data_IF_403028958848
#
_entry.id   IF_403028958848
#
_cell.length_a   1.000
_cell.length_b   1.000
_cell.length_c   1.000
_cell.angle_alpha   90.00
_cell.angle_beta   90.00
_cell.angle_gamma   90.00
#
_symmetry.space_group_name_H-M   'P 1'
#
loop_
_entity.id
_entity.type
_entity.pdbx_description
1 polymer ?
#
# COMPACT_ATOMS: atom_id res chain seq x y z
N UNK A 1 21.50 2.10 38.66
CA UNK A 1 21.64 1.99 36.78
C UNK A 1 20.53 2.49 36.49
N UNK A 2 20.38 3.01 35.06
CA UNK A 2 19.79 2.98 34.20
C UNK A 2 19.65 1.99 33.08
N UNK A 3 18.90 0.79 33.33
CA UNK A 3 18.77 -0.16 32.62
C UNK A 3 19.04 0.37 30.87
N UNK A 4 19.74 -0.28 30.07
CA UNK A 4 20.01 0.12 29.13
C UNK A 4 18.65 -0.52 28.29
N UNK A 5 17.46 0.32 27.22
CA UNK A 5 16.80 -0.24 26.81
C UNK A 5 17.20 -1.56 25.88
N UNK A 6 16.39 -2.33 25.93
CA UNK A 6 16.17 -3.40 25.33
C UNK A 6 16.68 -2.94 23.90
N UNK A 7 17.43 -3.51 22.93
CA UNK A 7 18.16 -3.04 21.59
C UNK A 7 16.65 -2.80 21.18
N UNK A 8 15.62 -3.82 20.97
CA UNK A 8 14.42 -3.35 20.97
C UNK A 8 13.75 -2.40 20.96
N UNK A 9 13.78 -1.55 21.77
CA UNK A 9 13.18 -0.79 22.82
C UNK A 9 13.73 0.64 22.04
N UNK A 10 14.94 0.72 21.54
CA UNK A 10 15.74 1.69 21.10
C UNK A 10 15.15 1.79 19.41
N UNK A 11 14.75 1.59 18.80
CA UNK A 11 14.30 0.98 17.60
C UNK A 11 13.26 1.39 17.51
N UNK A 12 12.03 1.34 18.29
CA UNK A 12 11.03 1.43 18.25
C UNK A 12 10.47 3.11 18.49
N UNK A 13 11.47 3.83 19.07
CA UNK A 13 11.18 5.26 18.95
C UNK A 13 10.64 6.03 17.90
N UNK A 14 9.63 6.68 17.57
CA UNK A 14 8.76 7.46 16.26
C UNK A 14 10.19 7.83 15.49
N UNK A 15 11.04 8.42 15.76
CA UNK A 15 12.12 9.09 14.99
C UNK A 15 12.43 8.17 14.16
N UNK A 16 13.05 6.85 15.16
CA UNK A 16 14.03 5.49 14.45
C UNK A 16 13.10 5.20 13.65
N UNK A 17 11.56 4.53 13.71
CA UNK A 17 10.82 4.04 12.98
C UNK A 17 10.21 5.02 11.28
N UNK A 18 10.14 6.31 11.71
CA UNK A 18 9.88 7.15 10.87
C UNK A 18 10.88 7.26 9.64
N UNK A 19 12.49 7.24 10.25
CA UNK A 19 14.03 7.26 9.17
C UNK A 19 13.60 5.73 8.63
N UNK A 20 13.14 4.89 9.41
CA UNK A 20 13.23 3.60 8.55
C UNK A 20 12.36 3.25 8.18
N UNK A 21 11.03 4.03 7.66
CA UNK A 21 10.08 4.20 6.94
C UNK A 21 10.26 5.15 5.67
N UNK A 22 10.77 6.10 5.86
CA UNK A 22 11.66 7.06 4.98
C UNK A 22 12.98 6.10 3.99
N UNK A 23 13.52 5.41 4.61
CA UNK A 23 14.24 4.89 3.97
C UNK A 23 13.79 3.27 3.24
N UNK A 24 12.98 3.09 3.23
CA UNK A 24 11.98 1.57 2.79
C UNK A 24 11.17 2.39 1.91
N UNK A 25 10.22 3.84 2.08
CA UNK A 25 9.45 4.07 0.33
C UNK A 25 10.66 4.79 -0.50
N UNK A 26 11.47 5.05 -0.29
CA UNK A 26 12.62 5.55 -1.30
C UNK A 26 13.61 4.80 -1.99
N UNK A 27 14.09 3.71 -1.46
CA UNK A 27 14.50 2.71 -2.37
C UNK A 27 14.53 1.41 -3.54
N UNK A 28 13.25 2.13 -3.44
CA UNK A 28 12.29 1.38 -5.01
C UNK A 28 11.21 2.69 -5.06
N UNK A 29 11.39 3.66 -5.73
CA UNK A 29 10.20 4.53 -6.34
C UNK A 29 9.42 3.53 -7.66
N UNK A 30 9.74 3.14 -8.31
CA UNK A 30 9.74 2.43 -9.38
C UNK A 30 8.09 1.74 -9.13
N UNK A 31 8.00 1.02 -8.08
CA UNK A 31 6.87 0.19 -7.43
C UNK A 31 5.50 1.10 -7.24
N UNK A 32 5.38 2.39 -7.17
CA UNK A 32 4.21 3.21 -7.71
C UNK A 32 3.89 3.68 -6.07
N UNK A 33 4.62 3.65 -5.26
CA UNK A 33 4.19 3.89 -3.81
C UNK A 33 4.05 5.87 -3.61
N UNK A 34 3.96 6.55 -4.26
CA UNK A 34 4.39 7.70 -4.14
C UNK A 34 3.02 8.89 -3.29
N UNK A 35 2.14 8.15 -3.23
CA UNK A 35 1.29 8.69 -2.07
C UNK A 35 1.62 8.20 -0.93
N UNK A 36 2.44 7.20 -0.60
CA UNK A 36 3.09 6.49 1.11
C UNK A 36 4.22 6.74 1.26
N UNK A 37 4.92 7.54 0.17
CA UNK A 37 6.43 8.18 0.05
C UNK A 37 5.73 9.79 0.70
N UNK A 38 5.08 10.28 -0.04
CA UNK A 38 4.81 11.90 -0.08
C UNK A 38 3.99 11.91 1.93
N UNK A 39 2.75 10.91 2.10
CA UNK A 39 2.51 10.73 3.64
C UNK A 39 3.87 10.49 4.55
N UNK A 40 5.01 9.89 4.69
CA UNK A 40 6.09 9.14 5.65
C UNK A 40 6.90 10.78 5.65
N UNK A 41 7.10 11.24 4.14
CA UNK A 41 7.68 12.66 4.39
C UNK A 41 6.87 14.01 5.11
N UNK A 42 5.30 14.14 4.96
CA UNK A 42 4.90 15.25 5.42
C UNK A 42 4.87 14.73 7.23
N UNK A 43 4.74 13.50 7.66
CA UNK A 43 5.19 12.86 8.92
C UNK A 43 6.65 13.68 9.49
N UNK A 44 7.51 13.33 8.69
CA UNK A 44 8.65 13.56 9.01
C UNK A 44 8.95 14.88 8.64
N UNK A 45 8.39 16.22 8.07
CA UNK A 45 8.11 17.22 8.28
C UNK A 45 7.37 18.08 9.71
N UNK A 46 6.58 16.94 10.22
CA UNK A 46 5.90 17.46 11.59
C UNK A 46 6.78 16.65 12.82
N UNK A 47 7.67 15.88 12.34
CA UNK A 47 8.47 15.58 13.37
C UNK A 47 9.78 16.20 13.40
N UNK A 48 10.12 17.04 12.21
CA UNK A 48 11.34 17.56 12.39
C UNK A 48 11.58 18.82 13.81
N UNK A 49 13.07 18.67 13.94
CA UNK A 49 13.71 17.92 13.98
C UNK A 49 13.81 16.88 14.68
N UNK A 50 14.18 15.48 13.84
CA UNK A 50 13.86 14.07 14.10
C UNK A 50 15.18 13.56 15.29
N UNK A 51 15.10 14.15 16.08
CA UNK A 51 16.03 14.23 17.53
C UNK A 51 16.60 12.67 18.12
N UNK A 52 17.27 12.06 17.82
CA UNK A 52 17.63 10.51 18.50
C UNK A 52 17.78 10.47 19.66
N UNK A 53 18.02 11.51 20.57
CA UNK A 53 18.35 11.75 22.21
C UNK A 53 17.97 12.79 22.83
N UNK A 54 17.09 12.67 23.94
CA UNK A 54 16.28 13.52 25.02
C UNK A 54 17.68 14.49 24.79
N UNK A 55 18.79 14.61 25.10
CA UNK A 55 19.73 15.28 25.44
C UNK A 55 20.73 15.87 24.41
N UNK A 56 20.43 16.02 22.96
CA UNK A 56 21.25 16.48 21.99
C UNK A 56 20.27 17.51 21.35
N UNK A 57 19.83 18.73 21.40
CA UNK A 57 19.17 19.93 20.36
C UNK A 57 19.75 19.46 19.45
N UNK A 58 19.17 19.01 18.40
CA UNK A 58 19.81 18.64 17.11
C UNK A 58 19.31 20.80 16.71
N UNK A 59 20.56 20.92 16.04
CA UNK A 59 20.49 22.85 15.27
C UNK A 59 19.45 23.10 14.69
N UNK A 60 18.56 23.99 15.18
CA UNK A 60 17.53 24.50 13.94
C UNK A 60 17.61 24.50 12.82
N UNK A 61 17.30 22.97 11.83
CA UNK A 61 17.84 23.45 10.63
C UNK A 61 16.15 23.29 10.19
N UNK A 62 15.88 23.75 9.08
CA UNK A 62 14.79 23.78 7.95
C UNK A 62 14.85 22.70 7.57
N UNK A 63 13.47 22.13 7.47
CA UNK A 63 13.33 20.98 6.65
C UNK A 63 13.33 21.21 5.33
N UNK A 64 14.14 20.55 4.58
CA UNK A 64 14.21 20.38 2.91
C UNK A 64 13.10 20.83 2.15
N UNK A 65 11.91 20.53 2.80
CA UNK A 65 11.12 19.81 1.58
C UNK A 65 9.39 20.92 2.22
N UNK A 66 8.76 21.29 1.71
CA UNK A 66 7.82 21.87 1.57
C UNK A 66 6.68 21.19 1.16
N UNK A 67 5.32 21.48 1.88
CA UNK A 67 4.12 20.95 1.72
C UNK A 67 2.77 22.25 2.21
N UNK A 68 2.20 22.46 1.05
CA UNK A 68 1.03 23.29 1.39
C UNK A 68 -0.08 22.92 2.36
N UNK A 69 -0.40 23.38 3.19
CA UNK A 69 -1.57 22.62 4.11
C UNK A 69 -2.74 21.55 3.49
N UNK A 70 -3.11 22.36 2.05
CA UNK A 70 -3.68 21.31 1.54
C UNK A 70 -3.17 20.04 1.19
N UNK A 71 -2.20 20.23 0.71
CA UNK A 71 -1.69 18.81 0.29
C UNK A 71 -1.00 17.95 1.37
N UNK A 72 -1.38 18.56 2.35
CA UNK A 72 -0.93 17.86 3.35
C UNK A 72 -2.40 17.08 3.95
N UNK A 73 -3.84 17.25 3.81
CA UNK A 73 -5.14 17.16 3.99
C UNK A 73 -4.88 16.10 2.94
N UNK A 74 -4.82 16.42 1.67
CA UNK A 74 -5.29 15.55 0.62
C UNK A 74 -4.12 14.40 0.69
N UNK A 75 -2.91 14.48 1.06
CA UNK A 75 -1.90 13.19 0.81
C UNK A 75 -2.46 12.19 2.11
N UNK A 76 -3.10 13.35 3.17
CA UNK A 76 -3.67 12.31 4.69
C UNK A 76 -5.00 11.20 4.24
N UNK A 77 -5.67 11.45 3.12
CA UNK A 77 -6.87 11.62 2.74
C UNK A 77 -6.48 10.15 1.69
N UNK A 78 -5.97 10.55 0.59
CA UNK A 78 -5.13 9.53 -0.27
C UNK A 78 -4.93 8.49 0.45
N UNK A 79 -3.71 8.86 1.19
CA UNK A 79 -3.04 7.24 1.93
C UNK A 79 -4.14 6.21 2.60
N UNK A 80 -4.99 6.99 3.78
CA UNK A 80 -5.95 6.61 4.28
C UNK A 80 -7.09 5.84 3.27
N UNK A 81 -7.44 6.11 1.88
CA UNK A 81 -7.93 5.29 1.11
C UNK A 81 -7.48 4.13 1.00
N UNK A 82 -6.26 4.46 0.54
CA UNK A 82 -4.77 3.27 -0.23
C UNK A 82 -4.76 2.17 1.08
N UNK A 83 -4.92 2.53 2.05
CA UNK A 83 -4.68 1.99 3.49
C UNK A 83 -6.34 1.06 3.38
N UNK A 84 -7.25 1.62 3.19
CA UNK A 84 -8.65 0.78 3.13
C UNK A 84 -8.62 -0.60 1.85
N UNK A 85 -8.46 0.42 0.81
CA UNK A 85 -8.02 -1.03 -0.42
C UNK A 85 -7.69 -1.75 -0.24
N UNK A 86 -6.49 -1.91 0.00
CA UNK A 86 -5.16 -2.80 0.62
C UNK A 86 -5.67 -3.72 1.58
N UNK A 87 -6.73 -3.34 2.42
CA UNK A 87 -7.20 -4.16 3.70
C UNK A 87 -8.38 -4.93 3.22
N UNK A 88 -9.00 -4.50 1.83
CA UNK A 88 -10.22 -4.86 1.82
C UNK A 88 -9.64 -5.85 0.58
N UNK A 89 -8.61 -5.95 -0.52
CA UNK A 89 -7.63 -6.82 -0.74
C UNK A 89 -7.17 -8.18 -0.29
N UNK A 90 -6.54 -7.71 0.78
CA UNK A 90 -6.37 -8.83 1.91
C UNK A 90 -7.12 -9.38 2.14
N UNK A 91 -8.71 -8.99 2.22
CA UNK A 91 -9.80 -9.93 2.70
C UNK A 91 -10.30 -10.45 1.80
N UNK A 92 -10.19 -10.22 0.69
CA UNK A 92 -10.94 -10.73 -0.53
C UNK A 92 -9.52 -12.09 -1.26
N UNK A 93 -8.52 -12.02 -0.94
CA UNK A 93 -7.39 -12.66 -0.87
C UNK A 93 -7.83 -14.07 -0.24
N UNK A 94 -8.13 -14.03 0.98
CA UNK A 94 -8.09 -14.70 2.48
C UNK A 94 -9.54 -15.55 1.67
N UNK A 95 -10.74 -14.82 1.46
CA UNK A 95 -11.60 -15.57 0.56
C UNK A 95 -11.64 -16.27 -0.10
N UNK A 96 -10.57 -16.24 -1.25
CA UNK A 96 -10.41 -16.70 -2.44
C UNK A 96 -9.68 -17.69 -1.74
N UNK A 97 -8.32 -18.08 -0.99
CA UNK A 97 -7.62 -18.73 -0.10
C UNK A 97 -6.11 -18.71 -1.20
N UNK A 98 -5.68 -17.56 -1.53
CA UNK A 98 -4.66 -17.53 -2.42
C UNK A 98 -3.86 -16.72 -1.64
N UNK A 99 -2.28 -16.65 -2.07
CA UNK A 99 -0.84 -16.13 -1.26
C UNK A 99 -0.99 -14.23 -2.16
N UNK A 100 0.16 -13.37 -1.68
CA UNK A 100 -0.12 -12.55 -2.11
C UNK A 100 0.47 -12.20 -3.77
N UNK A 101 1.18 -13.39 -4.12
CA UNK A 101 1.31 -13.37 -5.30
C UNK A 101 0.29 -14.43 -6.12
N UNK A 102 -0.82 -14.75 -5.55
CA UNK A 102 -1.83 -15.98 -6.08
C UNK A 102 -1.89 -17.23 -6.35
N UNK A 103 -0.72 -17.73 -5.78
CA UNK A 103 0.10 -19.05 -5.63
C UNK A 103 -1.00 -19.90 -4.88
N UNK A 104 -1.20 -20.87 -5.29
CA UNK A 104 -2.57 -22.60 -4.58
C UNK A 104 -1.80 -23.21 -4.66
N UNK A 105 -1.65 -24.37 -3.26
CA UNK A 105 -0.98 -25.57 -3.14
C UNK A 105 -1.01 -26.68 -4.28
N UNK A 106 -2.08 -26.59 -5.08
CA UNK A 106 -2.12 -27.55 -5.67
C UNK A 106 -3.93 -27.47 -6.75
N UNK A 107 -4.03 -28.53 -7.51
CA UNK A 107 -4.92 -28.56 -8.23
C UNK A 107 -6.34 -28.34 -7.56
N UNK A 108 -6.75 -29.08 -6.87
CA UNK A 108 -8.14 -29.05 -6.03
C UNK A 108 -8.18 -27.42 -5.39
N UNK A 109 -7.26 -27.62 -4.29
CA UNK A 109 -7.04 -25.71 -4.37
C UNK A 109 -7.62 -24.49 -5.51
N UNK A 110 -6.98 -24.53 -6.52
CA UNK A 110 -7.25 -24.13 -7.80
C UNK A 110 -8.60 -24.07 -8.27
N UNK A 111 -8.87 -25.34 -8.41
CA UNK A 111 -10.88 -25.37 -8.61
C UNK A 111 -11.38 -24.49 -7.71
N UNK A 112 -11.24 -25.03 -6.74
CA UNK A 112 -11.49 -24.01 -5.19
C UNK A 112 -12.02 -22.28 -5.65
N UNK A 113 -10.45 -22.14 -5.31
CA UNK A 113 -10.23 -20.79 -5.53
C UNK A 113 -10.66 -19.94 -6.56
N UNK A 114 -10.62 -20.86 -8.30
CA UNK A 114 -11.27 -20.29 -9.50
C UNK A 114 -12.96 -20.25 -9.38
N UNK A 115 -13.72 -21.06 -8.59
CA UNK A 115 -14.96 -20.49 -8.20
C UNK A 115 -15.41 -19.90 -7.46
N UNK A 116 -14.63 -19.68 -6.00
CA UNK A 116 -14.96 -18.63 -5.77
C UNK A 116 -14.56 -17.24 -6.53
N UNK A 117 -13.46 -17.26 -6.95
CA UNK A 117 -13.07 -15.61 -8.15
C UNK A 117 -14.39 -15.29 -9.15
N UNK A 118 -14.96 -16.94 -9.57
CA UNK A 118 -16.24 -16.65 -10.62
C UNK A 118 -17.65 -15.99 -9.76
N UNK A 119 -17.78 -16.40 -8.38
CA UNK A 119 -18.59 -16.00 -7.55
C UNK A 119 -18.95 -14.62 -7.53
N UNK A 120 -17.51 -14.67 -6.95
CA UNK A 120 -16.95 -12.63 -6.83
C UNK A 120 -17.46 -12.25 -8.18
N UNK A 121 -17.13 -12.38 -9.33
CA UNK A 121 -17.32 -11.79 -10.39
C UNK A 121 -19.13 -11.51 -10.78
N UNK A 122 -19.65 -13.00 -10.89
CA UNK A 122 -21.27 -13.24 -10.79
C UNK A 122 -21.60 -12.20 -9.74
N UNK A 123 -21.26 -11.79 -8.75
CA UNK A 123 -21.81 -10.89 -7.67
C UNK A 123 -22.05 -9.68 -8.24
N UNK A 124 -20.43 -8.92 -8.76
CA UNK A 124 -20.24 -8.04 -9.18
C UNK A 124 -21.24 -7.08 -10.39
N UNK A 125 -21.20 -8.84 -11.04
CA UNK A 125 -21.71 -8.13 -12.59
C UNK A 125 -23.57 -8.27 -12.06
N UNK A 126 -24.25 -9.00 -11.27
CA UNK A 126 -25.24 -8.53 -10.87
C UNK A 126 -25.40 -7.60 -9.76
N UNK A 127 -24.74 -6.64 -8.96
CA UNK A 127 -25.03 -5.88 -8.58
C UNK A 127 -24.68 -4.17 -9.44
N UNK A 128 -23.92 -4.78 -10.68
CA UNK A 128 -23.68 -2.79 -11.47
C UNK A 128 -24.96 -2.95 -11.89
N UNK A 129 -24.56 -1.53 -12.02
CA UNK A 129 -26.51 -0.47 -11.95
C UNK A 129 -25.71 0.09 -13.80
N UNK A 130 -24.52 0.46 -14.11
CA UNK A 130 -24.16 1.30 -15.08
C UNK A 130 -23.52 -0.22 -16.00
N UNK A 131 -23.54 0.48 -17.25
CA UNK A 131 -22.62 -0.36 -18.39
C UNK A 131 -21.19 -0.35 -18.72
N UNK A 132 -20.91 0.62 -17.74
CA UNK A 132 -18.72 1.04 -17.26
C UNK A 132 -18.96 0.03 -15.84
N UNK A 133 -19.59 -0.15 -15.10
CA UNK A 133 -19.27 -0.83 -13.97
C UNK A 133 -19.29 -2.24 -14.30
N UNK A 134 -20.41 -3.05 -15.82
CA UNK A 134 -20.83 -3.93 -16.37
C UNK A 134 -19.26 -4.88 -17.09
N UNK A 135 -19.15 -3.35 -17.53
CA UNK A 135 -17.53 -3.44 -18.68
C UNK A 135 -16.32 -3.71 -17.76
N UNK A 136 -16.56 -3.12 -16.54
CA UNK A 136 -15.02 -3.26 -15.55
C UNK A 136 -15.19 -4.49 -15.31
N UNK A 137 -16.11 -5.12 -14.60
CA UNK A 137 -16.41 -6.32 -14.30
C UNK A 137 -16.06 -8.11 -15.11
N UNK A 138 -16.87 -7.51 -16.65
CA UNK A 138 -16.05 -8.54 -17.63
C UNK A 138 -14.56 -8.18 -18.00
N UNK A 139 -14.04 -7.08 -18.39
CA UNK A 139 -12.65 -7.04 -19.05
C UNK A 139 -11.96 -6.65 -18.32
N UNK A 140 -11.92 -6.19 -17.10
CA UNK A 140 -10.75 -5.66 -16.51
C UNK A 140 -11.17 -6.46 -14.79
N UNK A 141 -11.53 -7.47 -14.76
CA UNK A 141 -11.57 -8.12 -13.49
C UNK A 141 -10.46 -8.05 -12.98
N UNK A 142 -9.93 -8.23 -11.76
CA UNK A 142 -8.53 -8.12 -10.89
C UNK A 142 -7.92 -9.64 -10.91
N UNK A 143 -8.90 -10.48 -10.89
CA UNK A 143 -8.32 -11.91 -10.71
C UNK A 143 -8.68 -12.58 -12.16
N UNK A 144 -8.77 -12.17 -13.44
CA UNK A 144 -8.81 -12.36 -14.47
C UNK A 144 -7.19 -12.36 -15.14
N UNK A 145 -6.71 -13.61 -15.65
CA UNK A 145 -5.42 -14.02 -16.69
C UNK A 145 -5.94 -12.88 -17.80
N UNK A 146 -4.97 -11.71 -17.94
CA UNK A 146 -4.98 -10.84 -18.86
C UNK A 146 -4.00 -11.31 -19.57
N UNK A 147 -4.06 -11.98 -20.67
CA UNK A 147 -3.16 -12.52 -21.43
C UNK A 147 -2.87 -11.21 -22.65
N UNK A 148 -2.22 -10.60 -22.71
CA UNK A 148 -2.58 -9.42 -24.02
C UNK A 148 -1.60 -9.88 -25.26
N UNK A 149 -2.59 -10.81 -25.90
CA UNK A 149 -2.02 -10.68 -27.25
C UNK A 149 -1.43 -9.93 -27.81
N UNK A 150 0.32 -9.61 -28.11
CA UNK A 150 1.29 -9.59 -28.11
C UNK A 150 1.32 -9.47 -30.10
N UNK A 151 -0.43 -9.40 -30.39
CA UNK A 151 -0.25 -9.71 -32.05
C UNK A 151 -0.18 -8.12 -32.47
N UNK A 152 -0.96 -7.28 -31.65
CA UNK A 152 -1.47 -6.13 -32.02
C UNK A 152 -0.53 -5.00 -32.02
N UNK A 153 0.72 -5.26 -31.84
CA UNK A 153 1.88 -3.99 -31.76
C UNK A 153 2.50 -3.94 -32.89
N UNK A 154 2.48 -4.90 -34.51
CA UNK A 154 2.80 -4.68 -35.13
C UNK A 154 2.40 -5.27 -37.01
N UNK A 155 1.05 -4.74 -36.62
CA UNK A 155 0.22 -4.60 -37.88
C UNK A 155 -0.40 -3.60 -38.21
#
# INVERSE_FOLDING_TARGET
MKSLPDHFDAIRTENCMLRAKLFHHTQAPWEGGSVWLKYVMIQALQNWPMSLDEGTQARSVEFPIHFSGEEMQKCSEDYRQEQEKLLKLGEIRDLIGTDALGWVSGEHELERCRAVIQSIKDGLMGHSSTETEKTAALSHFPFDDHEKKMRDIFS
#
